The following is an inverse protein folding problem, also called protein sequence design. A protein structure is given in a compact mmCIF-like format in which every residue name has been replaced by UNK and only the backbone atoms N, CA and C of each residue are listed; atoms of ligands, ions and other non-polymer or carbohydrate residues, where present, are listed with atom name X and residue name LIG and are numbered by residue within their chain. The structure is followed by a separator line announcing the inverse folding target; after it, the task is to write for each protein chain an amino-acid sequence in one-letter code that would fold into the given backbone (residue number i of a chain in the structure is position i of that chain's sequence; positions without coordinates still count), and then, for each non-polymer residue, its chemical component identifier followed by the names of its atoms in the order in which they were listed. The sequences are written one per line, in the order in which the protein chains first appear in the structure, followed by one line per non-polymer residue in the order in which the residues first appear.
data_IF_244918073023
#
_entry.id   IF_244918073023
#
_cell.length_a   1.000
_cell.length_b   1.000
_cell.length_c   1.000
_cell.angle_alpha   90.00
_cell.angle_beta   90.00
_cell.angle_gamma   90.00
#
_symmetry.space_group_name_H-M   'P 1'
#
loop_
_entity.id
_entity.type
_entity.pdbx_description
1 polymer ?
#
# COMPACT_ATOMS: atom_id res chain seq x y z
N UNK A 1 -7.76 -14.12 8.97
CA UNK A 1 -7.33 -15.03 10.13
C UNK A 1 -8.15 -14.73 10.96
N UNK A 2 -8.48 -15.63 11.88
CA UNK A 2 -9.51 -15.71 12.43
C UNK A 2 -9.28 -15.03 14.27
N UNK A 3 -10.19 -14.24 14.56
CA UNK A 3 -9.91 -13.35 15.72
C UNK A 3 -9.04 -14.33 17.29
N UNK A 4 -9.88 -15.43 16.94
CA UNK A 4 -9.10 -16.03 17.94
C UNK A 4 -7.39 -16.47 18.07
N UNK A 5 -6.66 -16.17 16.91
CA UNK A 5 -5.78 -16.88 16.30
C UNK A 5 -4.65 -15.68 17.12
N UNK A 6 -5.27 -14.18 17.65
CA UNK A 6 -4.73 -13.29 18.44
C UNK A 6 -4.15 -14.18 20.07
N UNK A 7 -4.71 -14.87 20.25
CA UNK A 7 -4.97 -15.43 21.39
C UNK A 7 -3.86 -16.69 22.13
N UNK A 8 -2.90 -17.12 20.53
CA UNK A 8 -2.34 -17.89 20.68
C UNK A 8 -0.92 -17.69 21.76
N UNK A 9 -0.85 -18.54 22.25
CA UNK A 9 0.08 -18.26 23.34
C UNK A 9 1.99 -18.10 22.56
N UNK A 10 2.19 -16.75 22.32
CA UNK A 10 3.92 -16.87 21.97
C UNK A 10 3.47 -14.98 21.70
N UNK A 11 2.48 -14.35 21.26
CA UNK A 11 2.65 -12.86 21.13
C UNK A 11 2.48 -12.56 22.42
N UNK A 12 2.92 -11.21 23.06
CA UNK A 12 3.27 -10.98 24.23
C UNK A 12 2.00 -10.14 24.72
N UNK A 13 0.85 -9.95 23.80
CA UNK A 13 -0.11 -8.95 23.77
C UNK A 13 -1.42 -8.66 24.66
N UNK A 14 -1.29 -9.99 25.42
CA UNK A 14 -1.96 -10.25 26.87
C UNK A 14 -1.68 -9.63 28.05
N UNK A 15 -0.60 -9.52 28.22
CA UNK A 15 -0.12 -9.19 29.49
C UNK A 15 -0.47 -7.12 29.06
N UNK A 16 -0.13 -6.76 28.24
CA UNK A 16 -0.84 -5.14 28.30
C UNK A 16 -2.13 -4.46 28.35
N UNK A 17 -2.68 -5.94 27.74
CA UNK A 17 -4.29 -5.37 27.80
C UNK A 17 -5.10 -5.78 29.14
N UNK A 18 -4.31 -6.91 29.95
CA UNK A 18 -4.03 -7.30 31.40
C UNK A 18 -3.84 -5.91 32.28
N UNK A 19 -2.69 -4.99 31.59
CA UNK A 19 -1.74 -4.24 32.07
C UNK A 19 -3.37 -2.38 31.53
N UNK A 20 -3.69 -2.11 31.16
CA UNK A 20 -4.66 -1.41 30.55
C UNK A 20 -5.61 -1.89 31.63
N UNK A 21 -6.03 -2.48 31.51
CA UNK A 21 -8.02 -3.33 32.17
C UNK A 21 -7.16 -2.80 33.27
N UNK A 22 -5.94 -2.86 34.45
CA UNK A 22 -5.96 -2.54 35.44
C UNK A 22 -5.90 -1.06 35.97
N UNK A 23 -5.07 -0.29 34.79
CA UNK A 23 -5.33 0.87 34.83
C UNK A 23 -6.94 1.51 34.75
N UNK A 24 -7.80 0.68 34.23
CA UNK A 24 -9.71 1.26 33.92
C UNK A 24 -10.03 1.07 35.46
N UNK A 25 -9.61 -0.11 36.14
CA UNK A 25 -10.03 -0.64 37.75
C UNK A 25 -9.52 0.48 38.41
N UNK A 26 -8.35 1.14 38.28
CA UNK A 26 -7.88 1.60 39.58
C UNK A 26 -7.98 2.83 39.31
N UNK A 27 -8.83 3.55 38.19
CA UNK A 27 -9.29 4.81 38.07
C UNK A 27 -10.47 4.69 37.97
N UNK A 28 -11.73 3.65 38.19
CA UNK A 28 -12.87 3.57 38.78
C UNK A 28 -13.09 3.35 39.98
N UNK A 29 -11.93 2.57 40.32
CA UNK A 29 -12.14 2.53 42.27
C UNK A 29 -11.54 4.09 42.72
N UNK A 30 -10.47 4.96 42.18
CA UNK A 30 -10.37 6.17 42.76
C UNK A 30 -11.35 7.16 42.41
N UNK A 31 -11.66 6.79 41.60
CA UNK A 31 -13.41 7.89 41.28
C UNK A 31 -14.26 7.55 42.02
N UNK A 32 -14.58 6.25 42.36
CA UNK A 32 -15.73 5.90 43.20
C UNK A 32 -15.65 6.38 44.74
N UNK A 33 -14.26 6.58 45.14
CA UNK A 33 -13.98 6.74 46.68
C UNK A 33 -13.38 8.04 46.70
N UNK A 34 -13.21 8.90 45.87
CA UNK A 34 -13.23 10.58 45.61
C UNK A 34 -14.65 11.08 45.79
N UNK A 35 -15.63 10.54 44.99
CA UNK A 35 -17.61 11.05 45.76
C UNK A 35 -17.55 10.16 46.81
N UNK A 36 -17.27 9.32 47.31
CA UNK A 36 -17.89 9.18 48.78
C UNK A 36 -17.16 10.29 49.79
N UNK A 37 -15.81 10.52 49.49
CA UNK A 37 -14.90 10.79 50.66
C UNK A 37 -14.64 12.58 50.83
N UNK A 38 -15.40 12.99 49.86
CA UNK A 38 -15.07 14.85 49.82
C UNK A 38 -15.13 15.65 50.99
N UNK A 39 -16.42 14.81 51.80
CA UNK A 39 -16.72 16.06 52.80
C UNK A 39 -16.16 15.55 54.03
N UNK A 40 -15.61 14.23 54.06
CA UNK A 40 -15.01 13.56 55.67
C UNK A 40 -13.83 13.61 55.69
N UNK A 41 -12.77 13.04 54.90
CA UNK A 41 -11.19 13.34 55.19
C UNK A 41 -10.31 13.79 53.69
N UNK A 42 -9.83 15.17 54.35
CA UNK A 42 -9.07 15.48 52.92
C UNK A 42 -7.82 14.57 52.73
N UNK A 43 -7.04 13.31 53.19
CA UNK A 43 -5.69 12.53 53.47
C UNK A 43 -6.71 11.70 52.17
N UNK A 44 -7.24 10.95 52.50
CA UNK A 44 -8.46 10.15 51.24
C UNK A 44 -8.85 10.23 49.83
N UNK A 45 -9.17 11.79 50.11
CA UNK A 45 -9.27 12.71 48.97
C UNK A 45 -7.42 12.80 47.93
N UNK A 46 -6.70 13.01 48.86
CA UNK A 46 -5.21 13.08 48.40
C UNK A 46 -5.15 11.75 47.61
N UNK A 47 -5.30 10.89 48.31
CA UNK A 47 -4.98 9.32 48.15
C UNK A 47 -5.84 8.69 46.73
N UNK A 48 -6.76 9.52 46.58
CA UNK A 48 -8.05 9.28 45.78
C UNK A 48 -7.28 9.27 44.09
N UNK A 49 -6.89 11.14 44.30
CA UNK A 49 -6.28 11.53 43.01
C UNK A 49 -5.04 10.62 42.66
N UNK A 50 -4.42 10.46 43.48
CA UNK A 50 -2.56 9.78 42.96
C UNK A 50 -3.66 8.04 41.87
N UNK A 51 -3.99 7.45 42.85
CA UNK A 51 -4.53 6.33 42.76
C UNK A 51 -5.08 6.32 41.03
N UNK A 52 -5.97 7.81 40.74
CA UNK A 52 -6.64 8.33 38.91
C UNK A 52 -5.33 8.45 38.29
N UNK A 53 -4.39 8.97 38.99
CA UNK A 53 -3.59 9.60 37.96
C UNK A 53 -2.31 8.45 37.87
N UNK A 54 -1.95 7.00 38.62
CA UNK A 54 -1.72 6.11 38.70
C UNK A 54 -1.98 5.06 37.80
N UNK A 55 -3.38 5.08 37.70
CA UNK A 55 -4.56 4.60 36.63
C UNK A 55 -4.52 5.07 34.71
N UNK A 56 -3.92 6.47 34.59
CA UNK A 56 -4.15 6.93 33.95
C UNK A 56 -2.52 6.64 33.16
N UNK A 57 -1.64 6.50 33.97
CA UNK A 57 -0.20 5.81 33.66
C UNK A 57 0.04 4.55 32.89
N UNK A 58 -0.95 3.63 33.81
CA UNK A 58 -0.87 2.82 33.40
C UNK A 58 -1.55 2.05 31.72
N UNK A 59 -2.74 3.20 31.57
CA UNK A 59 -3.35 3.08 30.17
C UNK A 59 -2.53 3.69 29.13
N UNK A 60 -1.75 4.57 29.26
CA UNK A 60 -1.16 5.02 28.46
C UNK A 60 0.35 3.99 28.20
N UNK A 61 0.95 3.59 29.28
CA UNK A 61 1.73 2.48 29.17
C UNK A 61 1.57 1.40 28.44
N UNK A 62 -0.39 0.77 28.78
CA UNK A 62 -0.22 -0.66 27.84
C UNK A 62 -0.63 -0.17 26.42
N UNK A 63 -1.18 0.81 26.02
CA UNK A 63 -1.22 1.75 24.91
C UNK A 63 -0.07 1.50 23.99
N UNK A 64 0.65 1.98 24.41
CA UNK A 64 2.41 2.04 23.97
C UNK A 64 2.63 1.05 23.74
N UNK A 65 2.88 -0.41 24.35
CA UNK A 65 3.69 -1.28 24.13
C UNK A 65 2.48 -2.21 23.32
N UNK A 66 1.13 -2.15 23.20
CA UNK A 66 -0.06 -2.68 22.33
C UNK A 66 0.08 -2.13 21.18
N UNK A 67 1.02 -1.17 20.58
CA UNK A 67 0.78 -0.05 19.25
C UNK A 67 2.43 -1.26 19.11
N UNK A 68 3.81 -1.10 19.87
CA UNK A 68 4.85 -1.60 19.55
C UNK A 68 4.57 -3.52 19.20
N UNK A 69 3.92 -4.45 19.99
CA UNK A 69 3.70 -5.64 19.73
C UNK A 69 3.06 -5.65 18.71
N UNK A 70 2.12 -4.52 17.63
CA UNK A 70 1.25 -4.57 16.81
C UNK A 70 2.26 -4.83 15.90
N UNK A 71 3.36 -3.92 15.77
CA UNK A 71 4.11 -3.44 14.96
C UNK A 71 4.92 -4.31 14.24
N UNK A 72 5.65 -5.17 15.63
CA UNK A 72 6.55 -6.22 15.94
C UNK A 72 5.93 -7.36 15.01
N UNK A 73 4.26 -7.87 15.78
CA UNK A 73 4.17 -8.85 14.68
C UNK A 73 3.62 -8.68 13.22
N UNK A 74 3.52 -7.70 12.28
CA UNK A 74 3.36 -7.31 10.99
C UNK A 74 4.87 -7.54 10.30
N UNK A 75 5.55 -7.08 11.10
CA UNK A 75 7.05 -7.34 10.47
C UNK A 75 7.68 -8.77 10.54
N UNK A 76 7.12 -9.85 11.23
CA UNK A 76 7.59 -11.23 11.27
C UNK A 76 6.53 -12.23 10.61
N UNK A 77 5.75 -11.58 9.92
CA UNK A 77 4.49 -12.13 9.00
C UNK A 77 5.22 -12.28 7.36
N UNK A 78 6.43 -12.30 7.37
CA UNK A 78 6.76 -11.74 5.84
C UNK A 78 6.59 -10.76 5.01
N UNK A 79 5.78 -9.62 5.69
CA UNK A 79 6.31 -8.52 4.80
C UNK A 79 6.88 -7.52 5.80
N UNK A 80 8.31 -7.62 5.10
CA UNK A 80 9.34 -6.83 5.30
C UNK A 80 8.75 -5.20 5.03
N UNK A 81 8.03 -5.05 5.87
CA UNK A 81 7.61 -2.82 6.28
C UNK A 81 9.10 -2.49 6.88
N UNK A 82 10.08 -3.06 5.95
CA UNK A 82 10.97 -1.60 6.61
C UNK A 82 10.38 -0.60 5.36
N UNK A 83 9.89 -0.04 5.51
CA UNK A 83 9.51 1.06 4.71
C UNK A 83 10.43 2.27 5.93
N UNK A 84 11.74 2.18 5.36
CA UNK A 84 12.56 3.09 5.38
C UNK A 84 12.22 4.40 4.93
N UNK A 85 11.72 5.56 6.62
CA UNK A 85 10.17 6.30 5.90
C UNK A 85 11.21 7.45 5.14
N UNK A 86 12.69 7.41 4.96
CA UNK A 86 13.86 8.37 3.55
C UNK A 86 12.94 7.53 2.65
N UNK A 87 12.80 6.26 2.40
CA UNK A 87 12.78 5.80 0.76
C UNK A 87 11.51 6.13 0.13
N UNK A 88 10.59 5.87 1.67
CA UNK A 88 9.15 6.72 0.98
C UNK A 88 9.06 8.15 0.78
N UNK A 89 9.45 8.86 1.51
CA UNK A 89 9.45 10.32 1.39
C UNK A 89 10.00 10.66 -0.53
N UNK A 90 10.93 10.04 -0.36
CA UNK A 90 11.93 10.02 -1.77
C UNK A 90 10.50 9.42 -3.22
N UNK A 91 10.13 8.61 -2.78
CA UNK A 91 9.30 8.09 -4.51
C UNK A 91 7.76 9.19 -4.07
N UNK A 92 7.72 9.56 -2.90
CA UNK A 92 6.53 10.58 -2.98
C UNK A 92 7.29 12.21 -3.06
N UNK A 93 8.35 12.79 -3.31
CA UNK A 93 8.81 13.36 -3.78
C UNK A 93 8.90 13.31 -5.04
N UNK A 94 9.65 12.26 -5.88
CA UNK A 94 9.73 11.98 -6.99
C UNK A 94 8.27 12.28 -7.50
N UNK A 95 7.66 11.64 -7.55
CA UNK A 95 6.37 11.41 -8.11
C UNK A 95 5.52 12.68 -8.40
N UNK A 96 5.85 13.47 -6.85
CA UNK A 96 5.61 15.39 -7.05
C UNK A 96 6.44 16.46 -7.78
N UNK A 97 7.49 15.58 -8.08
CA UNK A 97 8.24 16.29 -9.29
C UNK A 97 7.94 15.84 -10.48
N UNK A 98 7.26 14.75 -10.70
CA UNK A 98 6.79 13.76 -12.04
C UNK A 98 6.19 14.25 -12.60
N UNK A 99 4.62 15.18 -11.40
CA UNK A 99 3.58 15.47 -11.75
C UNK A 99 3.62 17.26 -11.93
N UNK A 100 4.76 18.20 -11.90
CA UNK A 100 5.22 18.91 -12.06
C UNK A 100 5.53 18.74 -13.59
N UNK A 101 6.63 18.04 -14.05
CA UNK A 101 7.17 17.99 -14.60
C UNK A 101 6.44 18.48 -16.40
N UNK A 102 6.97 18.82 -17.48
CA UNK A 102 6.92 19.37 -19.10
C UNK A 102 5.30 17.85 -19.10
N UNK A 103 4.62 18.98 -19.81
CA UNK A 103 3.50 18.24 -20.68
C UNK A 103 4.14 18.00 -22.14
N UNK A 104 4.88 16.72 -22.58
CA UNK A 104 5.44 15.92 -23.84
C UNK A 104 4.27 15.31 -24.54
N UNK A 105 3.83 15.49 -25.76
CA UNK A 105 3.37 15.29 -26.97
C UNK A 105 4.37 14.28 -27.85
N UNK A 106 4.60 12.64 -27.95
CA UNK A 106 4.81 12.02 -28.48
C UNK A 106 4.27 11.27 -29.63
N UNK A 107 4.24 11.51 -30.67
CA UNK A 107 3.66 11.37 -32.05
C UNK A 107 4.51 10.25 -32.77
N UNK A 108 4.22 8.81 -33.41
CA UNK A 108 4.78 7.84 -34.23
C UNK A 108 4.10 6.55 -33.85
N UNK A 109 4.90 5.36 -34.01
CA UNK A 109 4.62 4.21 -33.73
C UNK A 109 5.58 3.28 -33.53
N UNK A 110 5.16 1.84 -33.83
CA UNK A 110 6.29 0.53 -33.28
C UNK A 110 7.09 0.89 -32.30
N UNK A 111 7.97 -0.32 -32.38
CA UNK A 111 9.16 0.11 -30.98
C UNK A 111 9.88 1.16 -31.12
N UNK A 112 10.15 2.08 -31.84
CA UNK A 112 10.56 3.33 -31.39
C UNK A 112 9.92 4.09 -30.51
N UNK A 113 8.69 4.64 -30.44
CA UNK A 113 7.77 5.35 -29.83
C UNK A 113 7.96 4.80 -28.30
N UNK A 114 7.31 3.13 -28.10
CA UNK A 114 7.66 2.41 -27.02
C UNK A 114 8.77 2.62 -26.07
N UNK A 115 9.86 2.84 -26.88
CA UNK A 115 11.24 2.81 -26.24
C UNK A 115 11.35 4.13 -26.21
N UNK A 116 10.94 5.44 -26.67
CA UNK A 116 10.95 6.74 -26.22
C UNK A 116 10.00 6.81 -24.94
N UNK A 117 8.75 6.39 -24.61
CA UNK A 117 7.51 6.60 -23.88
C UNK A 117 8.68 6.16 -22.56
N UNK A 118 9.40 4.95 -22.99
CA UNK A 118 9.95 4.24 -21.65
C UNK A 118 11.03 4.89 -20.38
N UNK A 119 11.56 6.18 -21.33
CA UNK A 119 12.80 7.21 -21.01
C UNK A 119 12.11 8.21 -21.05
N UNK A 120 11.54 8.80 -20.96
CA UNK A 120 10.46 10.09 -20.84
C UNK A 120 9.46 9.85 -19.73
N UNK A 121 8.89 8.80 -19.21
CA UNK A 121 8.68 8.06 -17.96
C UNK A 121 9.46 8.81 -17.04
N UNK A 122 10.53 8.69 -16.82
CA UNK A 122 11.37 8.89 -16.07
C UNK A 122 11.69 10.71 -15.66
N UNK A 123 10.99 11.16 -16.44
CA UNK A 123 11.11 12.84 -16.33
C UNK A 123 9.61 13.56 -16.39
N UNK A 124 8.75 12.69 -16.69
CA UNK A 124 7.18 13.48 -16.53
C UNK A 124 6.39 12.56 -16.28
N UNK A 125 5.31 13.05 -15.84
CA UNK A 125 4.25 12.13 -15.62
C UNK A 125 2.90 12.36 -16.93
N UNK A 126 2.97 13.78 -17.56
CA UNK A 126 2.49 14.37 -18.26
C UNK A 126 2.61 14.22 -19.94
N UNK A 127 2.41 12.72 -19.99
CA UNK A 127 3.13 12.40 -21.58
C UNK A 127 1.57 12.08 -22.38
N UNK A 128 1.49 12.31 -23.13
CA UNK A 128 0.78 11.90 -24.15
C UNK A 128 1.23 10.83 -25.41
N UNK A 129 0.64 10.01 -25.69
CA UNK A 129 1.52 9.58 -26.97
C UNK A 129 -0.03 9.34 -28.48
N UNK A 130 0.48 10.00 -28.92
CA UNK A 130 -0.31 9.45 -30.14
C UNK A 130 0.26 8.29 -31.46
N UNK A 131 -0.28 7.88 -31.49
CA UNK A 131 0.36 5.94 -31.86
C UNK A 131 -0.65 6.10 -33.31
N UNK A 132 0.39 5.97 -34.18
CA UNK A 132 -0.26 5.23 -35.60
C UNK A 132 -0.95 3.67 -35.37
N UNK A 133 -2.05 3.55 -36.13
CA UNK A 133 -2.98 2.60 -35.79
C UNK A 133 -3.12 2.18 -37.38
N UNK A 134 -1.65 2.71 -38.65
CA UNK A 134 -1.34 1.90 -39.78
C UNK A 134 -0.92 0.13 -40.14
N UNK A 135 -0.91 -0.28 -39.01
CA UNK A 135 0.10 -1.39 -39.03
C UNK A 135 -1.51 -2.65 -39.77
N UNK A 136 -0.40 -3.09 -40.75
CA UNK A 136 -0.77 -4.32 -41.46
C UNK A 136 -0.23 -5.95 -40.96
N UNK A 137 0.78 -5.34 -40.35
CA UNK A 137 1.73 -6.72 -40.26
C UNK A 137 1.28 -7.95 -38.77
N UNK A 138 1.59 -9.09 -39.09
CA UNK A 138 1.55 -9.96 -37.95
C UNK A 138 -0.13 -9.96 -36.97
N UNK A 139 0.52 -10.41 -35.98
CA UNK A 139 -0.89 -10.58 -34.93
C UNK A 139 -1.96 -9.75 -35.03
N UNK A 140 -1.51 -8.35 -35.02
CA UNK A 140 -2.59 -7.50 -34.75
C UNK A 140 -3.03 -6.95 -36.58
N UNK A 141 -2.31 -7.57 -37.55
CA UNK A 141 -3.05 -7.38 -38.40
C UNK A 141 -4.49 -8.49 -38.73
N UNK A 142 -3.77 -9.76 -38.19
CA UNK A 142 -4.78 -10.48 -38.46
C UNK A 142 -6.31 -10.21 -37.85
N UNK A 143 -6.22 -9.89 -36.52
CA UNK A 143 -6.93 -9.20 -35.81
C UNK A 143 -8.03 -8.43 -36.49
N UNK A 144 -7.37 -7.43 -36.94
CA UNK A 144 -8.05 -6.22 -38.01
C UNK A 144 -8.48 -6.97 -38.98
N UNK A 145 -7.86 -7.74 -39.58
CA UNK A 145 -8.93 -8.82 -40.80
C UNK A 145 -10.06 -9.40 -40.22
N UNK A 146 -10.26 -9.94 -38.92
CA UNK A 146 -11.17 -11.03 -38.57
C UNK A 146 -12.06 -10.30 -37.65
N UNK A 147 -12.03 -9.30 -36.72
CA UNK A 147 -12.71 -8.69 -35.97
C UNK A 147 -12.90 -7.30 -36.50
N UNK A 148 -12.60 -6.61 -37.83
CA UNK A 148 -12.73 -5.04 -38.08
C UNK A 148 -12.09 -3.94 -37.19
N UNK A 149 -11.41 -4.49 -36.35
CA UNK A 149 -10.97 -3.20 -35.38
C UNK A 149 -9.81 -2.72 -35.74
N UNK A 150 -9.18 -1.77 -35.01
CA UNK A 150 -7.99 -1.34 -35.32
C UNK A 150 -6.55 -2.36 -34.90
N UNK A 151 -5.67 -1.98 -35.39
CA UNK A 151 -4.54 -3.06 -35.26
C UNK A 151 -4.03 -2.40 -33.44
N UNK A 152 -3.74 -3.31 -32.78
CA UNK A 152 -3.73 -3.15 -31.25
C UNK A 152 -2.21 -2.92 -31.01
N UNK A 153 -1.33 -3.51 -31.57
CA UNK A 153 -0.04 -3.92 -31.11
C UNK A 153 0.62 -2.98 -30.81
N UNK A 154 0.80 -1.45 -31.73
CA UNK A 154 1.40 -0.61 -31.31
C UNK A 154 1.25 0.17 -29.82
N UNK A 155 -0.48 0.22 -30.23
CA UNK A 155 -1.07 0.62 -28.97
C UNK A 155 -0.64 -0.06 -27.43
N UNK A 156 -0.80 -1.63 -27.48
CA UNK A 156 -0.09 -2.09 -26.54
C UNK A 156 1.01 -2.29 -26.16
N UNK A 157 2.21 -2.02 -26.82
CA UNK A 157 3.50 -1.69 -26.47
C UNK A 157 3.70 -0.24 -25.92
N UNK A 158 2.93 0.38 -26.28
CA UNK A 158 2.98 1.98 -26.02
C UNK A 158 2.51 1.92 -24.40
N UNK A 159 1.50 1.46 -24.03
CA UNK A 159 0.61 0.73 -23.02
C UNK A 159 1.65 0.41 -21.75
N UNK A 160 2.50 -0.86 -22.20
CA UNK A 160 3.12 -1.34 -21.56
C UNK A 160 4.89 -0.63 -20.98
N UNK A 161 4.95 0.36 -22.05
CA UNK A 161 5.93 1.06 -21.59
C UNK A 161 6.20 2.11 -20.58
N UNK A 162 4.31 2.48 -20.37
CA UNK A 162 3.99 3.84 -19.75
C UNK A 162 3.65 3.23 -18.17
N UNK A 163 2.89 2.05 -18.02
CA UNK A 163 2.91 1.36 -17.62
C UNK A 163 3.57 0.75 -16.17
N UNK A 164 3.29 0.98 -14.87
CA UNK A 164 3.84 0.91 -13.66
C UNK A 164 3.55 -0.50 -13.62
N UNK A 165 3.75 -1.65 -14.04
CA UNK A 165 3.15 -2.77 -13.57
C UNK A 165 4.63 -3.50 -13.28
N UNK A 166 3.83 -4.82 -12.57
CA UNK A 166 4.02 -6.28 -11.47
C UNK A 166 5.11 -6.82 -12.89
N UNK A 167 6.46 -7.29 -12.44
CA UNK A 167 7.01 -8.45 -13.78
C UNK A 167 5.88 -9.29 -14.09
N UNK A 168 5.14 -9.92 -13.56
CA UNK A 168 4.01 -10.68 -14.06
C UNK A 168 3.34 -10.29 -14.88
N UNK A 169 2.47 -9.25 -14.66
CA UNK A 169 1.60 -8.51 -16.17
C UNK A 169 2.24 -8.00 -16.82
N UNK A 170 3.77 -7.53 -16.65
CA UNK A 170 4.51 -7.55 -18.46
C UNK A 170 4.73 -8.71 -18.38
N UNK A 171 5.07 -9.54 -18.51
CA UNK A 171 5.42 -11.24 -19.30
C UNK A 171 3.59 -11.60 -19.77
N UNK A 172 2.66 -11.19 -18.96
CA UNK A 172 1.56 -11.91 -18.98
C UNK A 172 0.82 -11.19 -20.80
N UNK A 173 1.15 -9.74 -20.78
CA UNK A 173 0.68 -9.10 -21.28
C UNK A 173 1.28 -9.00 -23.06
N UNK A 174 2.77 -9.14 -22.60
CA UNK A 174 3.78 -9.53 -23.88
C UNK A 174 3.67 -11.09 -24.53
N UNK A 175 2.98 -11.93 -24.17
CA UNK A 175 2.93 -13.24 -23.62
C UNK A 175 2.56 -13.70 -25.24
N UNK A 176 3.03 -14.38 -26.20
CA UNK A 176 2.65 -14.94 -27.61
C UNK A 176 2.54 -16.46 -27.30
N UNK A 177 1.50 -16.66 -27.96
CA UNK A 177 0.81 -18.21 -28.15
C UNK A 177 1.74 -18.90 -28.94
N UNK A 178 2.39 -20.14 -28.42
CA UNK A 178 3.53 -20.67 -29.41
C UNK A 178 2.67 -22.12 -29.78
N UNK A 179 1.76 -22.63 -29.83
CA UNK A 179 1.27 -23.44 -30.58
C UNK A 179 -0.70 -22.53 -30.00
N UNK A 180 -1.51 -23.81 -31.24
CA UNK A 180 -2.71 -24.08 -31.04
C UNK A 180 -3.30 -22.63 -32.13
N UNK A 181 -4.29 -22.78 -32.28
CA UNK A 181 -5.13 -21.72 -33.17
C UNK A 181 -5.14 -20.38 -32.75
N UNK A 182 -4.17 -20.12 -31.50
CA UNK A 182 -3.88 -18.61 -31.11
C UNK A 182 -2.36 -18.45 -31.82
N UNK A 183 -1.82 -19.37 -32.31
CA UNK A 183 -0.31 -19.96 -32.69
C UNK A 183 0.06 -18.60 -32.89
N UNK A 184 1.12 -17.62 -32.73
CA UNK A 184 2.11 -16.00 -33.08
C UNK A 184 1.04 -15.20 -32.24
N UNK A 185 -0.35 -15.33 -32.35
CA UNK A 185 -0.98 -14.14 -31.10
C UNK A 185 -0.49 -13.69 -29.98
N UNK A 186 -0.56 -12.63 -29.78
CA UNK A 186 0.24 -11.93 -28.52
C UNK A 186 -1.65 -11.87 -27.57
N UNK A 187 -0.97 -12.02 -26.39
CA UNK A 187 -2.71 -12.36 -25.04
C UNK A 187 -2.78 -10.92 -24.73
N UNK A 188 -1.95 -9.75 -25.05
CA UNK A 188 -2.61 -8.24 -24.69
C UNK A 188 -2.79 -7.77 -26.10
N UNK A 189 -2.99 -8.49 -27.17
CA UNK A 189 -3.71 -8.15 -28.64
C UNK A 189 -4.83 -8.43 -28.17
#
# INVERSE_FOLDING_TARGET
MRFIDWFKPGIRIKRWIALGAVGIASISYGLSYLVREIYYNSILVVLSILLIISGCVFIFLGMKYIVKTFFMAISHSGFKISLDSDRLSNLLYEKRILIKGPKIVAVGGGTGLSTMLRGLKVYSSNITAIVTVADDGGGSGVLRQDLGMLPPGDIRNCILALADTEPIMQKLIQYRFEDGILKGQSFGN
#
